data_IF_305376830569
#
_entry.id   IF_305376830569
#
_cell.length_a   1.000
_cell.length_b   1.000
_cell.length_c   1.000
_cell.angle_alpha   90.00
_cell.angle_beta   90.00
_cell.angle_gamma   90.00
#
_symmetry.space_group_name_H-M   'P 1'
#
loop_
_entity.id
_entity.type
_entity.pdbx_description
1 polymer ?
#
# COMPACT_ATOMS: atom_id res chain seq x y z
N UNK A 1 -20.60 3.30 23.63
CA UNK A 1 -19.21 3.95 22.79
C UNK A 1 -18.40 3.36 22.19
N UNK A 2 -17.97 3.00 21.51
CA UNK A 2 -16.75 2.86 20.79
C UNK A 2 -15.67 3.97 20.37
N UNK A 3 -14.57 4.12 20.73
CA UNK A 3 -13.24 5.17 20.60
C UNK A 3 -12.62 4.58 20.05
N UNK A 4 -11.50 5.22 19.31
CA UNK A 4 -10.25 5.54 18.88
C UNK A 4 -9.40 5.55 20.19
N UNK A 5 -8.05 4.95 19.67
CA UNK A 5 -6.80 5.10 21.41
C UNK A 5 -6.56 7.11 21.47
N UNK A 6 -7.63 7.28 20.78
CA UNK A 6 -7.55 9.30 20.67
C UNK A 6 -8.77 10.12 21.94
N UNK A 7 -9.94 8.73 21.72
CA UNK A 7 -10.71 8.99 22.77
C UNK A 7 -12.67 9.67 21.70
N UNK A 8 -12.04 9.61 20.10
CA UNK A 8 -12.58 9.60 19.23
C UNK A 8 -14.26 8.66 18.83
N UNK A 9 -15.28 8.90 19.04
CA UNK A 9 -16.61 8.04 18.99
C UNK A 9 -16.55 7.32 18.00
N UNK A 10 -16.12 6.83 17.77
CA UNK A 10 -16.63 5.71 16.30
C UNK A 10 -17.71 5.11 16.08
N UNK A 11 -18.68 4.60 16.95
CA UNK A 11 -19.61 3.77 17.24
C UNK A 11 -20.25 3.94 18.18
N UNK A 12 -21.57 4.67 18.48
CA UNK A 12 -22.42 4.59 19.54
C UNK A 12 -23.65 3.48 19.13
N UNK A 13 -23.57 2.71 20.01
CA UNK A 13 -24.84 1.66 19.60
C UNK A 13 -25.49 2.21 21.22
N UNK A 14 -26.88 2.68 20.29
CA UNK A 14 -28.08 2.66 20.81
C UNK A 14 -28.36 1.62 21.57
N UNK A 15 -29.67 1.99 22.68
CA UNK A 15 -30.12 1.19 23.96
C UNK A 15 -30.98 -0.07 23.05
N UNK A 16 -31.64 0.27 21.82
CA UNK A 16 -32.21 -0.92 21.13
C UNK A 16 -31.51 -1.82 20.10
N UNK A 17 -30.20 -1.03 19.86
CA UNK A 17 -29.03 -2.32 19.40
C UNK A 17 -29.61 -3.33 20.32
N UNK A 18 -29.32 -3.39 21.32
CA UNK A 18 -29.30 -4.98 22.48
C UNK A 18 -30.77 -5.28 22.66
N UNK A 19 -31.85 -4.48 22.43
CA UNK A 19 -33.10 -4.97 22.48
C UNK A 19 -33.27 -5.93 24.01
N UNK A 20 -32.42 -5.04 24.72
CA UNK A 20 -32.39 -5.19 26.23
C UNK A 20 -31.64 -5.97 27.03
N UNK A 21 -31.04 -6.77 26.21
CA UNK A 21 -29.65 -7.60 26.35
C UNK A 21 -28.43 -7.19 26.78
N UNK A 22 -27.46 -8.19 27.47
CA UNK A 22 -26.51 -8.07 27.91
C UNK A 22 -25.73 -7.77 26.74
N UNK A 23 -24.43 -7.00 26.76
CA UNK A 23 -23.70 -7.24 25.77
C UNK A 23 -22.32 -8.31 26.28
N UNK A 24 -22.48 -9.28 26.21
CA UNK A 24 -21.74 -10.71 26.34
C UNK A 24 -20.10 -10.79 25.62
N UNK A 25 -19.83 -9.93 24.63
CA UNK A 25 -18.88 -10.01 23.85
C UNK A 25 -18.94 -8.93 22.80
N UNK A 26 -17.82 -8.29 22.11
CA UNK A 26 -16.79 -7.78 21.18
C UNK A 26 -15.88 -8.00 20.87
N UNK A 27 -15.56 -8.03 19.23
CA UNK A 27 -14.59 -8.42 19.11
C UNK A 27 -14.63 -7.79 17.06
N UNK A 28 -13.33 -7.22 17.14
CA UNK A 28 -13.26 -6.64 15.60
C UNK A 28 -12.90 -7.55 14.62
N UNK A 29 -13.32 -8.02 13.49
CA UNK A 29 -13.00 -9.34 12.54
C UNK A 29 -12.38 -8.21 11.14
N UNK A 30 -11.51 -8.83 10.70
CA UNK A 30 -11.05 -8.04 9.53
C UNK A 30 -10.42 -6.41 9.30
N UNK A 31 -9.59 -6.31 10.50
CA UNK A 31 -9.06 -5.36 11.31
C UNK A 31 -8.09 -4.21 10.28
N UNK A 32 -7.92 -4.88 8.99
CA UNK A 32 -6.99 -4.33 8.11
C UNK A 32 -7.32 -4.15 7.09
N UNK A 33 -8.61 -4.54 6.27
CA UNK A 33 -9.10 -4.23 5.50
C UNK A 33 -10.71 -3.52 5.16
N UNK A 34 -11.46 -4.04 5.88
CA UNK A 34 -12.95 -3.67 6.43
C UNK A 34 -13.09 -4.23 7.47
N UNK A 35 -13.03 -3.44 8.93
CA UNK A 35 -13.36 -3.83 10.03
C UNK A 35 -14.50 -3.88 10.23
N UNK A 36 -15.09 -4.94 11.04
CA UNK A 36 -16.52 -5.31 11.62
C UNK A 36 -16.72 -5.54 12.62
N UNK A 37 -17.57 -4.89 13.63
CA UNK A 37 -17.69 -5.18 15.04
C UNK A 37 -18.41 -5.78 15.27
N UNK A 38 -18.32 -7.19 15.58
CA UNK A 38 -19.23 -7.85 16.28
C UNK A 38 -19.55 -7.88 17.68
N UNK A 39 -20.91 -7.49 17.45
CA UNK A 39 -21.49 -7.61 19.22
C UNK A 39 -22.53 -8.65 19.26
N UNK A 40 -22.09 -9.67 20.49
CA UNK A 40 -23.07 -10.56 20.75
C UNK A 40 -23.57 -10.30 22.41
N UNK A 41 -24.85 -10.30 21.75
CA UNK A 41 -25.89 -10.39 23.03
C UNK A 41 -26.68 -11.25 23.63
N UNK A 42 -26.75 -11.24 24.97
CA UNK A 42 -27.44 -12.04 25.87
C UNK A 42 -28.36 -11.63 26.25
N UNK A 43 -29.47 -12.41 25.91
CA UNK A 43 -31.33 -12.16 26.25
C UNK A 43 -32.17 -13.24 26.62
N UNK A 44 -32.00 -13.49 28.34
CA UNK A 44 -32.59 -14.72 28.88
C UNK A 44 -32.91 -16.07 28.17
N UNK A 45 -32.94 -16.15 26.89
CA UNK A 45 -33.06 -16.87 26.25
C UNK A 45 -32.96 -17.47 24.50
N UNK A 46 -32.17 -16.13 24.15
CA UNK A 46 -31.57 -15.68 22.71
C UNK A 46 -30.45 -15.42 22.76
N UNK A 47 -29.60 -15.60 21.86
CA UNK A 47 -28.25 -14.89 21.50
C UNK A 47 -28.67 -14.16 20.18
N UNK A 48 -28.03 -13.49 20.16
CA UNK A 48 -28.28 -12.26 18.98
C UNK A 48 -26.53 -11.66 18.74
N UNK A 49 -26.42 -11.62 17.55
CA UNK A 49 -25.16 -11.23 17.06
C UNK A 49 -25.21 -10.62 15.72
N UNK A 50 -24.93 -8.97 16.17
CA UNK A 50 -25.16 -8.06 15.39
C UNK A 50 -23.29 -7.33 14.87
N UNK A 51 -23.83 -7.44 13.35
CA UNK A 51 -22.53 -6.91 13.06
C UNK A 51 -22.21 -5.59 12.26
N UNK A 52 -21.50 -4.72 12.63
CA UNK A 52 -21.46 -2.95 12.57
C UNK A 52 -20.08 -2.98 11.30
N UNK A 53 -20.75 -2.10 10.34
CA UNK A 53 -19.56 -1.93 9.88
C UNK A 53 -18.68 -0.53 10.43
N UNK A 54 -17.43 -0.87 10.70
CA UNK A 54 -16.82 0.65 11.08
C UNK A 54 -16.35 1.45 10.49
N UNK A 55 -16.44 2.83 10.45
CA UNK A 55 -16.29 3.43 9.58
C UNK A 55 -14.47 3.52 9.56
N UNK A 56 -13.84 3.45 8.66
CA UNK A 56 -12.47 3.17 8.38
C UNK A 56 -12.00 5.23 8.16
N UNK A 57 -12.13 5.37 9.46
CA UNK A 57 -11.56 6.30 9.28
C UNK A 57 -9.94 6.52 9.15
N UNK A 58 -9.67 7.04 7.66
CA UNK A 58 -8.91 7.33 7.00
C UNK A 58 -8.52 8.51 7.96
N UNK A 59 -6.92 8.04 8.73
CA UNK A 59 -6.45 9.15 9.06
C UNK A 59 -5.69 10.31 8.14
N UNK A 60 -6.54 11.61 8.66
CA UNK A 60 -5.74 12.32 7.95
C UNK A 60 -4.58 12.80 7.43
N UNK A 61 -3.60 12.74 6.58
CA UNK A 61 -2.64 12.95 6.49
C UNK A 61 -1.73 14.35 6.66
N UNK A 62 -0.60 14.37 7.62
CA UNK A 62 -0.12 15.66 7.96
C UNK A 62 0.50 15.99 6.74
N UNK A 63 0.18 17.49 6.69
CA UNK A 63 1.07 18.18 5.28
C UNK A 63 0.08 18.21 4.34
N UNK A 64 0.22 19.29 3.36
CA UNK A 64 -0.71 19.31 2.16
C UNK A 64 -0.58 18.53 1.26
N UNK A 65 0.25 17.99 1.02
CA UNK A 65 0.26 17.17 -0.33
C UNK A 65 1.40 18.07 -1.18
N UNK A 66 1.45 19.17 -0.72
CA UNK A 66 2.05 19.72 -2.15
C UNK A 66 4.07 19.39 -2.11
N UNK A 67 4.74 19.91 -3.11
CA UNK A 67 6.24 19.97 -2.45
C UNK A 67 6.80 20.63 -1.26
N UNK A 68 6.19 21.72 -1.13
CA UNK A 68 7.06 22.61 -0.18
C UNK A 68 6.42 21.73 1.53
N UNK A 69 5.07 21.24 1.48
CA UNK A 69 4.20 20.58 2.42
C UNK A 69 3.94 19.09 2.34
N UNK A 70 4.92 18.08 2.02
CA UNK A 70 4.36 16.87 1.59
C UNK A 70 3.62 15.83 2.55
N UNK A 71 2.23 15.37 2.22
CA UNK A 71 2.11 14.33 3.09
C UNK A 71 3.16 13.27 4.08
N UNK A 72 2.71 13.29 5.05
CA UNK A 72 3.80 12.72 5.78
C UNK A 72 3.10 11.36 6.29
N UNK A 73 3.55 10.04 5.79
CA UNK A 73 3.70 8.88 6.23
C UNK A 73 4.17 8.12 7.10
N UNK A 74 3.49 7.52 7.93
CA UNK A 74 4.49 6.82 9.16
C UNK A 74 3.87 5.43 9.22
N UNK A 75 2.94 4.84 8.50
CA UNK A 75 2.50 3.39 9.05
C UNK A 75 1.63 3.39 7.25
N UNK A 76 1.53 1.74 7.32
CA UNK A 76 1.30 1.38 6.10
C UNK A 76 -0.05 1.58 5.43
N UNK A 77 -0.81 1.61 6.90
CA UNK A 77 -2.22 2.34 6.49
C UNK A 77 -2.50 4.27 5.76
N UNK A 78 -1.49 4.15 6.14
CA UNK A 78 -1.38 6.16 5.46
C UNK A 78 -0.35 5.90 4.11
N UNK A 79 0.52 4.92 3.97
CA UNK A 79 0.94 4.55 2.55
C UNK A 79 0.24 4.36 1.38
N UNK A 80 -0.80 3.82 1.85
CA UNK A 80 -2.21 2.95 0.74
C UNK A 80 -3.12 3.83 0.87
N UNK A 81 -3.11 5.11 1.12
CA UNK A 81 -3.57 6.72 1.31
C UNK A 81 -3.04 7.26 -0.32
N UNK A 82 -1.80 6.84 -0.61
CA UNK A 82 -1.26 7.77 -2.01
C UNK A 82 -2.30 7.30 -2.93
N UNK A 83 -2.95 6.03 -3.02
CA UNK A 83 -3.71 5.85 -4.15
C UNK A 83 -4.98 7.05 -4.12
N UNK A 84 -5.33 7.82 -2.98
CA UNK A 84 -6.79 8.93 -3.39
C UNK A 84 -6.54 10.04 -4.04
N UNK A 85 -4.83 10.37 -3.80
CA UNK A 85 -3.98 11.85 -4.10
C UNK A 85 -2.66 11.51 -5.48
N UNK A 86 -2.49 10.68 -6.32
CA UNK A 86 -1.76 10.33 -6.65
C UNK A 86 -0.49 10.82 -7.43
N UNK A 87 -1.28 12.49 -7.77
CA UNK A 87 -0.40 12.77 -8.06
C UNK A 87 0.36 14.43 -6.76
N UNK A 88 0.35 13.60 -5.71
CA UNK A 88 0.22 14.68 -4.61
C UNK A 88 1.82 14.31 -4.03
N UNK A 89 2.47 15.00 -3.77
CA UNK A 89 3.81 14.93 -3.01
C UNK A 89 3.69 14.43 -1.50
N UNK A 90 4.78 13.00 -1.42
CA UNK A 90 4.84 12.12 0.21
C UNK A 90 6.44 12.26 0.42
N UNK A 91 6.38 11.99 1.88
CA UNK A 91 7.39 12.03 2.86
C UNK A 91 7.37 10.51 3.57
N UNK A 92 7.90 9.39 3.62
CA UNK A 92 7.83 8.79 4.44
C UNK A 92 8.74 9.45 6.17
N UNK A 93 8.35 9.02 7.37
CA UNK A 93 9.11 10.22 8.31
C UNK A 93 9.65 8.86 9.08
N UNK A 94 9.34 7.49 9.29
CA UNK A 94 10.00 6.34 9.60
C UNK A 94 10.25 5.13 8.91
N UNK A 95 10.85 3.77 9.71
CA UNK A 95 10.58 2.69 8.97
C UNK A 95 8.87 2.48 9.04
N UNK A 96 8.59 1.53 8.08
CA UNK A 96 7.03 0.98 7.54
C UNK A 96 7.39 -0.30 7.95
N UNK A 97 6.34 -0.96 9.01
CA UNK A 97 5.89 -2.49 8.91
C UNK A 97 4.83 -2.74 7.97
N UNK A 98 4.90 -3.94 6.53
CA UNK A 98 3.62 -3.92 6.37
C UNK A 98 3.01 -4.61 6.74
N UNK A 99 3.22 -5.57 8.12
CA UNK A 99 3.10 -6.70 8.54
C UNK A 99 2.81 -7.91 7.51
N UNK A 100 3.22 -8.28 6.92
CA UNK A 100 3.19 -9.42 6.01
C UNK A 100 1.61 -9.77 5.13
N UNK A 101 1.20 -8.93 4.85
CA UNK A 101 -0.37 -8.88 4.66
C UNK A 101 -0.22 -8.96 3.30
N UNK A 102 -1.07 -9.32 2.09
CA UNK A 102 -1.02 -9.54 0.61
C UNK A 102 -1.32 -7.84 0.56
N UNK A 103 -0.33 -7.47 -0.47
CA UNK A 103 -0.78 -6.06 -0.73
C UNK A 103 -0.91 -6.26 -2.29
N UNK A 104 -1.54 -6.02 -3.11
CA UNK A 104 -1.60 -5.89 -4.37
C UNK A 104 -1.44 -4.84 -5.23
N UNK A 105 -0.31 -4.15 -4.62
CA UNK A 105 0.11 -2.50 -4.96
C UNK A 105 -0.81 -1.54 -5.21
N UNK A 106 -0.25 -0.07 -5.26
CA UNK A 106 -1.35 1.28 -5.45
C UNK A 106 -1.36 0.74 -6.89
N UNK A 107 -2.84 1.12 -6.94
CA UNK A 107 -3.59 0.47 -8.09
C UNK A 107 -3.55 2.06 -9.07
N UNK A 108 -3.79 3.42 -8.88
CA UNK A 108 -3.47 4.53 -10.14
C UNK A 108 -2.38 4.61 -10.38
N UNK A 109 -2.17 5.46 -11.03
CA UNK A 109 -1.19 5.64 -11.89
C UNK A 109 -0.47 7.15 -11.20
N UNK A 110 0.71 6.67 -10.37
CA UNK A 110 1.78 7.48 -10.06
C UNK A 110 2.41 8.50 -10.80
N UNK A 111 1.59 10.49 -10.58
CA UNK A 111 2.43 11.05 -11.40
C UNK A 111 3.49 11.72 -10.23
N UNK A 112 3.38 11.79 -8.83
CA UNK A 112 3.63 12.96 -7.65
C UNK A 112 4.73 12.49 -7.35
N UNK A 113 5.55 12.98 -6.16
CA UNK A 113 6.68 12.25 -5.75
C UNK A 113 6.63 11.50 -4.49
N UNK A 114 7.46 10.61 -3.99
CA UNK A 114 7.59 9.85 -2.54
C UNK A 114 9.21 10.01 -2.21
N UNK A 115 9.47 11.02 -1.04
CA UNK A 115 10.72 10.45 -0.84
C UNK A 115 10.33 9.64 0.44
N UNK A 116 11.36 8.51 0.39
CA UNK A 116 11.46 7.59 1.27
C UNK A 116 12.16 8.02 2.67
N UNK A 117 13.12 9.09 2.90
CA UNK A 117 13.26 9.66 3.99
C UNK A 117 15.10 8.80 4.37
N UNK A 118 15.69 8.20 3.33
CA UNK A 118 15.88 7.08 3.84
C UNK A 118 15.61 5.71 4.94
N UNK A 119 14.28 5.58 4.94
CA UNK A 119 13.86 4.72 5.45
C UNK A 119 13.43 3.71 5.43
N UNK A 120 13.38 2.19 5.82
CA UNK A 120 13.18 1.04 5.23
C UNK A 120 11.51 0.66 5.26
N UNK A 121 11.15 -0.08 4.42
CA UNK A 121 9.81 -0.70 4.13
C UNK A 121 10.18 -2.12 4.73
N UNK A 122 9.75 -2.91 5.17
CA UNK A 122 9.52 -4.20 6.12
C UNK A 122 8.33 -4.90 6.06
N UNK A 123 8.41 -6.41 5.86
CA UNK A 123 7.24 -7.19 5.56
C UNK A 123 6.50 -7.65 4.23
N UNK A 124 7.17 -6.63 3.50
CA UNK A 124 6.17 -6.40 2.22
C UNK A 124 6.26 -7.95 1.45
N UNK A 125 4.94 -8.01 1.41
CA UNK A 125 4.02 -9.39 0.78
C UNK A 125 3.33 -8.65 -0.45
N UNK A 126 4.07 -8.85 -1.69
CA UNK A 126 3.37 -8.19 -2.64
C UNK A 126 2.95 -9.37 -3.45
N UNK A 127 1.58 -9.49 -4.24
CA UNK A 127 0.44 -10.02 -4.67
C UNK A 127 0.21 -10.00 -5.92
N UNK A 128 0.85 -10.33 -6.62
CA UNK A 128 0.95 -9.83 -8.24
C UNK A 128 0.85 -8.53 -8.74
N UNK A 129 1.53 -7.63 -8.01
CA UNK A 129 1.69 -6.47 -8.53
C UNK A 129 3.15 -5.89 -7.49
N UNK A 130 3.76 -4.88 -8.28
CA UNK A 130 4.94 -3.81 -7.25
C UNK A 130 3.99 -3.17 -6.36
N UNK A 131 4.91 -2.61 -5.51
CA UNK A 131 4.21 -1.69 -4.83
C UNK A 131 3.61 -0.56 -5.58
N UNK A 132 3.71 0.04 -6.68
CA UNK A 132 2.99 0.75 -7.42
C UNK A 132 2.44 -0.26 -8.75
N UNK A 133 1.70 0.00 -9.55
CA UNK A 133 0.96 -0.73 -10.45
C UNK A 133 1.61 -0.02 -11.52
N UNK A 134 1.58 1.46 -11.73
CA UNK A 134 2.22 2.30 -12.75
C UNK A 134 2.80 3.86 -12.13
N UNK A 135 4.09 3.72 -12.77
CA UNK A 135 4.64 5.22 -12.51
C UNK A 135 4.54 6.36 -13.43
N UNK A 136 4.16 7.31 -13.92
CA UNK A 136 3.61 8.05 -15.13
C UNK A 136 4.64 9.40 -14.70
N UNK A 137 4.49 9.99 -16.09
CA UNK A 137 4.81 11.13 -16.53
C UNK A 137 6.15 11.64 -15.45
N UNK A 138 5.87 12.87 -14.45
CA UNK A 138 7.30 13.30 -14.01
C UNK A 138 7.18 12.48 -12.61
N UNK A 139 7.02 11.38 -12.35
CA UNK A 139 6.74 10.90 -11.23
C UNK A 139 8.37 10.71 -10.38
N UNK A 140 8.55 11.21 -9.07
CA UNK A 140 9.94 10.86 -8.33
C UNK A 140 9.97 10.30 -6.97
N UNK A 141 10.36 8.64 -7.76
CA UNK A 141 10.34 7.61 -5.85
C UNK A 141 11.85 8.03 -5.77
N UNK A 142 12.10 8.18 -4.55
CA UNK A 142 13.68 8.36 -4.08
C UNK A 142 13.82 7.90 -2.73
N UNK A 143 14.98 7.75 -2.32
CA UNK A 143 15.30 7.75 -1.08
C UNK A 143 15.01 6.34 0.06
N UNK A 144 14.71 4.63 -0.65
CA UNK A 144 13.66 3.94 -0.04
C UNK A 144 14.59 2.65 0.04
N UNK A 145 14.62 2.10 1.25
CA UNK A 145 15.49 0.61 1.32
C UNK A 145 14.32 0.09 1.69
N UNK A 146 14.12 -1.54 0.51
CA UNK A 146 12.89 -2.54 0.83
C UNK A 146 13.63 -3.76 1.52
N UNK A 147 13.33 -4.56 2.51
CA UNK A 147 14.21 -5.15 3.13
C UNK A 147 13.18 -6.47 2.85
N UNK A 148 13.69 -7.20 2.41
CA UNK A 148 12.91 -8.92 2.13
C UNK A 148 11.46 -8.76 1.58
N UNK A 149 11.57 -8.23 0.41
CA UNK A 149 10.25 -8.52 0.06
C UNK A 149 10.00 -9.79 -0.85
N UNK A 150 8.44 -9.92 -0.11
CA UNK A 150 8.08 -11.38 -0.97
C UNK A 150 7.37 -11.01 -2.08
N UNK A 151 7.37 -11.23 -3.25
CA UNK A 151 6.67 -11.22 -4.44
C UNK A 151 5.94 -12.45 -4.75
N UNK A 152 4.70 -12.38 -4.83
CA UNK A 152 4.14 -13.51 -6.01
C UNK A 152 3.34 -13.45 -6.93
N UNK A 153 3.83 -13.99 -8.42
CA UNK A 153 3.21 -13.67 -9.76
C UNK A 153 2.11 -14.42 -9.36
N UNK A 154 1.44 -14.41 -10.95
CA UNK A 154 0.39 -15.61 -11.82
C UNK A 154 0.39 -15.19 -12.92
N UNK A 155 -0.67 -16.09 -12.89
CA UNK A 155 -0.83 -16.40 -14.63
C UNK A 155 -1.38 -15.02 -15.53
N UNK A 156 -1.99 -14.30 -14.25
CA UNK A 156 -2.29 -12.83 -14.67
C UNK A 156 -1.81 -11.67 -14.79
N UNK A 157 -0.53 -11.57 -13.72
CA UNK A 157 0.46 -10.59 -13.74
C UNK A 157 1.30 -10.46 -15.52
N UNK A 158 1.38 -9.56 -15.90
CA UNK A 158 2.03 -8.99 -17.11
C UNK A 158 2.93 -8.20 -17.09
N UNK A 159 3.35 -7.55 -16.14
CA UNK A 159 4.42 -6.92 -15.90
C UNK A 159 4.75 -6.94 -14.39
N UNK A 160 5.73 -7.37 -13.72
CA UNK A 160 5.82 -6.99 -12.26
C UNK A 160 7.71 -6.68 -12.19
N UNK A 161 7.56 -5.62 -10.98
CA UNK A 161 9.56 -5.01 -10.46
C UNK A 161 8.33 -4.56 -8.65
N UNK A 162 9.44 -5.10 -7.77
CA UNK A 162 9.39 -4.98 -6.34
C UNK A 162 8.55 -2.99 -6.36
N UNK A 163 9.19 -2.32 -6.80
CA UNK A 163 8.81 -0.73 -7.03
C UNK A 163 7.80 -0.76 -8.12
N UNK A 164 7.17 -0.96 -9.05
CA UNK A 164 6.68 -0.77 -10.29
C UNK A 164 6.35 -1.72 -11.26
N UNK A 165 5.36 -2.38 -11.93
CA UNK A 165 5.16 -3.01 -12.89
C UNK A 165 5.38 -2.15 -14.13
N UNK A 166 5.07 -0.92 -14.28
CA UNK A 166 4.85 -0.53 -15.71
C UNK A 166 5.60 1.16 -14.99
N UNK A 167 6.94 1.72 -15.56
CA UNK A 167 7.15 3.65 -15.42
C UNK A 167 7.27 3.60 -16.96
N UNK A 168 6.79 4.71 -16.86
CA UNK A 168 6.44 5.65 -18.13
C UNK A 168 7.07 7.44 -17.82
N UNK A 169 7.47 7.78 -19.11
CA UNK A 169 7.44 9.38 -19.16
C UNK A 169 6.75 9.47 -20.08
N UNK A 170 6.15 10.73 -20.61
CA UNK A 170 5.22 11.29 -21.16
C UNK A 170 5.66 12.64 -22.44
N UNK A 171 4.82 13.47 -22.60
CA UNK A 171 4.91 14.53 -23.33
C UNK A 171 3.82 15.76 -22.93
N UNK A 172 4.02 16.64 -22.24
CA UNK A 172 3.24 17.63 -22.26
C UNK A 172 2.49 18.06 -23.05
N UNK A 173 1.20 18.60 -23.40
CA UNK A 173 0.04 18.97 -24.74
C UNK A 173 1.49 19.97 -25.45
N UNK A 174 2.04 20.61 -25.27
CA UNK A 174 3.11 21.44 -25.82
C UNK A 174 4.63 20.61 -26.38
N UNK A 175 4.45 19.39 -26.34
CA UNK A 175 5.48 18.32 -26.78
C UNK A 175 6.39 18.50 -25.63
N UNK A 176 6.77 18.57 -24.37
CA UNK A 176 7.71 18.78 -24.10
C UNK A 176 8.19 17.43 -23.30
N UNK A 177 9.20 17.08 -22.97
CA UNK A 177 9.63 15.61 -22.37
C UNK A 177 9.27 15.82 -20.92
N UNK A 178 8.12 14.60 -20.46
CA UNK A 178 8.62 14.16 -19.23
C UNK A 178 8.96 12.87 -18.61
N UNK A 179 10.06 13.31 -17.51
CA UNK A 179 10.78 12.20 -17.09
C UNK A 179 10.26 11.75 -15.91
N UNK A 180 9.80 10.35 -16.06
CA UNK A 180 9.67 9.84 -14.64
C UNK A 180 10.88 9.00 -13.87
N UNK A 181 11.20 9.09 -12.56
CA UNK A 181 12.90 9.03 -12.33
C UNK A 181 12.90 8.06 -10.99
N UNK A 182 13.38 7.37 -10.63
CA UNK A 182 13.49 6.40 -9.43
C UNK A 182 15.66 6.53 -9.09
N UNK A 183 15.57 7.12 -7.65
CA UNK A 183 16.97 6.96 -7.62
C UNK A 183 16.89 6.68 -5.71
N UNK A 184 18.63 6.56 -5.55
CA UNK A 184 18.67 6.04 -4.30
C UNK A 184 17.08 4.88 -3.85
N UNK A 185 17.11 3.49 -4.78
CA UNK A 185 16.55 2.85 -4.00
C UNK A 185 17.46 1.65 -3.65
N UNK A 186 16.97 1.33 -2.97
CA UNK A 186 17.77 -0.01 -2.00
C UNK A 186 16.34 -1.34 -2.13
N UNK A 187 16.37 -2.49 -2.81
CA UNK A 187 16.30 -3.80 -2.34
C UNK A 187 17.56 -4.72 -2.13
N UNK A 188 16.94 -5.21 -0.64
CA UNK A 188 17.89 -6.48 0.32
C UNK A 188 17.27 -7.66 0.02
N UNK A 189 17.27 -8.85 -0.71
CA UNK A 189 17.02 -10.26 -0.33
C UNK A 189 15.73 -10.29 -0.88
N UNK A 190 15.02 -9.75 -1.68
CA UNK A 190 13.60 -9.87 -2.51
C UNK A 190 13.67 -11.48 -2.69
N UNK A 191 12.44 -12.14 -2.74
CA UNK A 191 12.03 -13.85 -2.77
C UNK A 191 10.98 -12.79 -4.30
N UNK A 192 10.84 -13.31 -5.23
CA UNK A 192 10.10 -13.25 -5.93
C UNK A 192 9.79 -15.00 -6.84
N UNK A 193 8.81 -15.43 -6.87
CA UNK A 193 7.98 -16.67 -6.66
C UNK A 193 6.50 -16.74 -7.68
N UNK A 194 6.57 -17.19 -8.71
CA UNK A 194 5.50 -17.46 -9.44
C UNK A 194 5.34 -18.51 -10.23
N UNK A 195 4.12 -19.31 -10.28
CA UNK A 195 3.99 -20.63 -11.19
C UNK A 195 3.07 -19.57 -12.73
N UNK A 196 3.32 -20.72 -13.56
CA UNK A 196 2.57 -20.44 -15.13
C UNK A 196 2.88 -18.01 -15.37
N UNK A 197 3.89 -18.02 -14.90
CA UNK A 197 3.95 -16.51 -15.19
C UNK A 197 4.94 -16.44 -16.49
N UNK A 198 3.95 -15.46 -17.41
CA UNK A 198 4.35 -15.65 -19.06
C UNK A 198 4.49 -14.16 -18.93
N UNK A 199 4.33 -12.86 -18.07
CA UNK A 199 5.17 -11.46 -18.25
C UNK A 199 6.00 -11.37 -18.24
N UNK A 200 6.60 -10.06 -17.85
CA UNK A 200 7.90 -9.31 -17.58
C UNK A 200 7.78 -9.11 -16.45
N UNK A 201 9.15 -9.62 -15.90
CA UNK A 201 10.10 -9.93 -14.45
C UNK A 201 10.86 -8.78 -14.17
N UNK A 202 10.58 -8.04 -13.62
CA UNK A 202 12.74 -6.93 -13.20
C UNK A 202 12.41 -6.95 -11.79
N UNK A 203 13.87 -6.65 -11.11
CA UNK A 203 13.65 -6.33 -9.80
C UNK A 203 13.95 -5.24 -9.05
N UNK A 204 13.49 -4.35 -9.97
CA UNK A 204 12.74 -3.04 -9.57
C UNK A 204 11.96 -2.49 -10.44
N UNK A 205 11.48 -2.80 -11.78
CA UNK A 205 10.92 -2.10 -12.19
C UNK A 205 10.54 -3.49 -13.34
N UNK A 206 9.22 -3.88 -13.97
CA UNK A 206 8.85 -4.73 -14.54
C UNK A 206 8.90 -4.56 -16.44
N UNK A 207 8.14 -2.87 -16.49
CA UNK A 207 8.21 -2.73 -18.15
C UNK A 207 8.88 -1.36 -17.86
N UNK A 208 9.62 -0.92 -18.38
CA UNK A 208 9.97 0.88 -18.99
C UNK A 208 9.87 1.30 -20.19
N UNK A 209 9.09 2.42 -20.72
CA UNK A 209 9.54 3.00 -21.79
C UNK A 209 9.04 4.20 -21.85
N UNK A 210 9.70 5.31 -22.45
CA UNK A 210 10.10 6.76 -22.43
C UNK A 210 9.89 7.86 -21.62
N UNK A 211 11.56 8.12 -21.36
CA UNK A 211 11.96 9.10 -20.67
C UNK A 211 11.83 8.57 -18.93
N UNK A 212 12.46 7.17 -18.54
CA UNK A 212 12.84 7.10 -17.66
C UNK A 212 13.88 6.66 -16.95
N UNK A 213 14.08 7.72 -15.78
CA UNK A 213 15.55 7.89 -15.49
C UNK A 213 15.80 6.93 -13.89
N UNK A 214 16.76 6.17 -14.22
CA UNK A 214 17.36 5.24 -13.08
C UNK A 214 18.91 5.79 -12.59
N UNK A 215 18.69 6.09 -10.94
CA UNK A 215 20.23 6.22 -10.78
C UNK A 215 19.90 5.74 -9.36
N UNK A 216 22.17 5.14 -8.85
CA UNK A 216 22.10 5.17 -7.24
C UNK A 216 20.56 3.55 -6.84
N UNK A 217 20.53 2.73 -7.70
CA UNK A 217 19.72 1.85 -7.50
C UNK A 217 20.34 0.33 -7.66
N UNK A 218 20.10 -0.14 -6.38
CA UNK A 218 20.55 -1.50 -6.77
C UNK A 218 19.57 -2.98 -6.00
N UNK A 219 19.54 -3.85 -6.65
CA UNK A 219 18.91 -5.90 -5.70
C UNK A 219 19.92 -6.50 -5.65
N UNK A 220 19.91 -6.89 -4.34
CA UNK A 220 21.19 -7.35 -3.82
C UNK A 220 20.22 -8.73 -3.21
N UNK A 221 20.88 -9.74 -3.61
CA UNK A 221 21.04 -11.65 -2.82
C UNK A 221 19.42 -11.46 -3.10
N UNK A 222 18.86 -11.61 -4.42
CA UNK A 222 17.35 -11.48 -5.20
C UNK A 222 17.26 -13.13 -5.13
N UNK A 223 16.19 -14.15 -4.88
CA UNK A 223 15.99 -15.22 -5.33
C UNK A 223 14.49 -15.26 -5.84
N UNK A 224 14.74 -15.24 -7.39
CA UNK A 224 13.98 -15.30 -8.38
C UNK A 224 13.12 -16.68 -8.87
N UNK A 225 12.31 -17.66 -8.60
CA UNK A 225 11.75 -18.49 -8.42
C UNK A 225 10.12 -18.35 -9.66
N UNK A 226 10.78 -18.47 -10.67
CA UNK A 226 9.62 -18.57 -11.82
C UNK A 226 9.77 -19.77 -12.53
N UNK A 227 8.65 -20.65 -12.44
CA UNK A 227 8.32 -22.06 -12.84
C UNK A 227 7.47 -21.54 -14.34
N UNK A 228 7.53 -22.05 -15.26
CA UNK A 228 6.68 -22.12 -16.80
C UNK A 228 6.47 -23.73 -16.48
N UNK A 229 5.19 -23.80 -16.54
CA UNK A 229 4.58 -25.39 -17.06
C UNK A 229 4.67 -25.69 -18.38
#
# INVERSE_FOLDING_TARGET
LICNNEGETLLELGADAAKGGALSMINVLNEKTNPVLLCAYNNDSKFTLNFYALPLQKNQLKGEGTLAAPYQITCAAEFFQIDDQPSAHYQIMNDIDFGGAAFAGLQKAFAGSLDGGNYALTNLFLNGSGLFREVVDTAKIKNITIKQPVMALSDRTTAAGIIANTMRGGFTDDGVELHATISNIHVLSPIIAGNNFTGVCGGLIGEASLFVGMSECSVLDADIQVLNA
#
